data_IF_309732706360
#
_entry.id   IF_309732706360
#
_cell.length_a   1.000
_cell.length_b   1.000
_cell.length_c   1.000
_cell.angle_alpha   90.00
_cell.angle_beta   90.00
_cell.angle_gamma   90.00
#
_symmetry.space_group_name_H-M   'P 1'
#
loop_
_entity.id
_entity.type
_entity.pdbx_description
1 polymer ?
#
# COMPACT_ATOMS: atom_id res chain seq x y z
N UNK A 1 24.93 10.19 -6.55
CA UNK A 1 23.89 9.48 -6.34
C UNK A 1 22.75 10.03 -5.65
N UNK A 2 21.65 10.35 -6.40
CA UNK A 2 20.22 11.58 -6.60
C UNK A 2 19.75 10.94 -4.52
N UNK A 3 20.36 12.24 -4.22
CA UNK A 3 19.58 12.31 -2.90
C UNK A 3 18.49 12.47 -2.79
N UNK A 4 16.98 11.99 -2.37
CA UNK A 4 16.06 12.25 -1.99
C UNK A 4 15.68 13.08 -0.70
N UNK A 5 15.27 13.94 0.00
CA UNK A 5 15.37 14.17 1.46
C UNK A 5 13.44 14.11 1.73
N UNK A 6 13.36 13.40 2.50
CA UNK A 6 12.15 13.23 2.72
C UNK A 6 11.69 13.15 4.69
N UNK A 7 12.91 13.91 5.13
CA UNK A 7 12.98 14.43 6.35
C UNK A 7 11.71 15.02 7.03
N UNK A 8 11.07 14.82 8.51
CA UNK A 8 10.07 14.74 8.59
C UNK A 8 8.58 14.66 7.88
N UNK A 9 8.73 13.83 6.80
CA UNK A 9 7.42 13.18 6.28
C UNK A 9 7.00 11.88 7.28
N UNK A 10 5.95 11.99 7.15
CA UNK A 10 5.79 10.96 7.83
C UNK A 10 4.41 9.90 6.67
N UNK A 11 5.39 8.92 6.17
CA UNK A 11 5.02 7.46 5.07
C UNK A 11 4.24 6.31 5.57
N UNK A 12 3.22 5.75 5.16
CA UNK A 12 2.33 4.77 4.96
C UNK A 12 2.73 4.02 4.14
N UNK A 13 2.95 2.63 4.29
CA UNK A 13 3.05 2.00 3.18
C UNK A 13 2.59 0.55 3.29
N UNK A 14 1.53 -0.03 2.53
CA UNK A 14 0.49 -0.93 2.81
C UNK A 14 1.84 -2.26 1.84
N UNK A 15 1.53 -3.23 2.51
CA UNK A 15 1.77 -4.33 2.70
C UNK A 15 3.45 -4.24 2.39
N UNK A 16 3.88 -3.17 3.61
CA UNK A 16 5.75 -2.53 3.39
C UNK A 16 6.40 -3.74 4.28
N UNK A 17 6.05 -4.71 4.53
CA UNK A 17 6.83 -5.61 4.98
C UNK A 17 7.62 -6.84 4.61
N UNK A 18 7.75 -6.68 2.99
CA UNK A 18 8.16 -7.84 2.54
C UNK A 18 8.09 -7.42 0.98
N UNK A 19 9.10 -8.09 0.09
CA UNK A 19 9.05 -7.65 -1.62
C UNK A 19 9.16 -6.25 -1.27
N UNK A 20 8.78 -5.48 -3.00
CA UNK A 20 8.88 -4.46 -3.51
C UNK A 20 8.49 -3.26 -2.11
N UNK A 21 7.47 -3.74 -1.61
CA UNK A 21 7.28 -2.47 -0.19
C UNK A 21 8.08 -2.04 0.55
N UNK A 22 8.79 -3.78 1.20
CA UNK A 22 9.91 -3.21 2.03
C UNK A 22 10.85 -3.02 1.28
N UNK A 23 11.73 -2.52 -0.16
CA UNK A 23 12.51 -2.38 -0.48
C UNK A 23 11.70 -0.75 -0.73
N UNK A 24 10.53 -0.01 -0.66
CA UNK A 24 10.53 0.82 -0.62
C UNK A 24 10.24 2.07 1.21
N UNK A 25 10.33 0.85 1.69
CA UNK A 25 10.52 1.27 3.11
C UNK A 25 11.73 1.36 3.36
N UNK A 26 12.69 0.40 3.13
CA UNK A 26 14.09 0.94 3.36
C UNK A 26 14.69 2.01 3.03
N UNK A 27 13.62 1.72 1.55
CA UNK A 27 14.62 3.45 0.63
C UNK A 27 14.22 5.03 1.19
N UNK A 28 12.40 4.99 1.97
CA UNK A 28 12.13 5.84 2.78
C UNK A 28 12.80 6.01 3.59
N UNK A 29 13.14 5.08 4.66
CA UNK A 29 14.33 5.36 5.93
C UNK A 29 15.21 5.75 5.36
N UNK A 30 15.99 5.64 4.32
CA UNK A 30 17.56 6.15 4.20
C UNK A 30 16.98 7.81 3.93
N UNK A 31 16.28 7.82 3.19
CA UNK A 31 15.60 9.07 2.84
C UNK A 31 15.21 10.16 3.76
N UNK A 32 15.05 9.82 5.28
CA UNK A 32 14.68 10.49 6.85
C UNK A 32 13.44 10.55 6.92
N UNK A 33 12.53 9.86 6.04
CA UNK A 33 11.28 9.23 6.59
C UNK A 33 10.86 8.78 8.15
N UNK A 34 9.51 9.03 8.16
CA UNK A 34 9.14 8.23 9.31
C UNK A 34 8.46 7.13 8.86
N UNK A 35 8.17 6.18 8.90
CA UNK A 35 7.59 4.92 8.17
C UNK A 35 6.80 4.30 8.95
N UNK A 36 5.84 3.97 8.64
CA UNK A 36 4.54 3.33 9.16
C UNK A 36 4.50 2.09 8.05
N UNK A 37 4.69 0.61 8.46
CA UNK A 37 4.45 -0.11 7.79
C UNK A 37 2.65 -0.61 8.01
N UNK A 38 2.28 -0.88 7.12
CA UNK A 38 0.57 -1.32 7.03
C UNK A 38 0.74 -3.01 6.54
N UNK A 39 0.37 -4.30 7.01
CA UNK A 39 1.04 -5.38 6.45
C UNK A 39 -0.51 -6.28 7.48
N UNK A 40 -0.65 -6.95 7.13
CA UNK A 40 -1.81 -8.36 7.46
C UNK A 40 -0.35 -9.71 8.26
N UNK A 41 0.64 -9.68 7.97
CA UNK A 41 1.20 -10.38 8.86
C UNK A 41 2.66 -10.10 9.52
N UNK A 42 2.08 -10.15 10.98
CA UNK A 42 2.79 -9.98 11.85
C UNK A 42 4.32 -10.18 11.79
N UNK A 43 4.25 -11.50 11.63
CA UNK A 43 5.90 -12.47 11.80
C UNK A 43 6.83 -11.62 10.44
N UNK A 44 6.18 -11.01 9.02
CA UNK A 44 7.01 -10.68 8.56
C UNK A 44 7.52 -8.67 9.01
N UNK A 45 6.82 -7.86 9.29
CA UNK A 45 6.48 -7.03 9.82
C UNK A 45 7.56 -6.91 10.95
N UNK A 46 7.96 -7.96 11.92
CA UNK A 46 8.71 -7.70 13.00
C UNK A 46 9.79 -8.05 12.54
N UNK A 47 10.10 -8.90 11.72
CA UNK A 47 11.50 -8.91 10.63
C UNK A 47 11.69 -7.99 9.74
N UNK A 48 10.92 -7.21 9.30
CA UNK A 48 11.48 -6.21 8.67
C UNK A 48 11.67 -4.78 9.70
N UNK A 49 11.15 -4.66 10.80
CA UNK A 49 11.74 -3.95 12.07
C UNK A 49 12.96 -4.34 12.33
N UNK A 50 13.36 -5.35 12.61
CA UNK A 50 14.64 -6.11 13.22
C UNK A 50 15.67 -5.90 12.05
N UNK A 51 15.96 -6.02 10.99
CA UNK A 51 16.32 -5.95 9.41
C UNK A 51 16.60 -4.34 9.63
N UNK A 52 15.67 -3.48 9.26
CA UNK A 52 16.32 -2.20 9.06
C UNK A 52 16.60 -1.18 10.43
N UNK A 53 16.37 -1.48 11.54
CA UNK A 53 16.76 -1.33 12.90
C UNK A 53 16.66 0.37 12.86
N UNK A 54 15.67 0.77 12.60
CA UNK A 54 15.94 2.50 12.86
C UNK A 54 14.47 2.55 13.98
N UNK A 55 14.73 3.74 14.78
CA UNK A 55 13.76 4.36 15.39
C UNK A 55 12.98 5.00 14.33
N UNK A 56 12.72 5.15 13.45
CA UNK A 56 11.65 6.18 12.76
C UNK A 56 10.60 4.76 11.82
N UNK A 57 10.99 3.82 11.79
CA UNK A 57 9.99 2.89 11.47
C UNK A 57 9.31 2.06 12.68
N UNK A 58 8.46 1.97 12.22
CA UNK A 58 6.83 1.30 12.94
C UNK A 58 5.84 0.48 12.04
N UNK A 59 5.12 -0.44 12.67
CA UNK A 59 3.89 -1.02 12.25
C UNK A 59 2.56 -1.32 12.40
N UNK A 60 1.91 -1.46 11.71
CA UNK A 60 0.58 -1.59 12.57
C UNK A 60 0.01 -2.86 11.29
N UNK A 61 -0.79 -3.51 12.29
CA UNK A 61 -1.80 -5.19 11.62
C UNK A 61 -2.77 -4.38 10.65
N UNK A 62 -2.97 -4.07 9.47
CA UNK A 62 -3.66 -3.36 8.95
C UNK A 62 -4.39 -4.62 7.52
N UNK A 63 -5.66 -4.68 7.85
CA UNK A 63 -6.30 -5.63 6.79
C UNK A 63 -6.90 -4.09 5.73
N UNK A 64 -6.28 -4.31 4.67
CA UNK A 64 -6.41 -2.82 3.76
C UNK A 64 -8.03 -3.31 2.90
N UNK A 65 -8.37 -4.82 3.17
CA UNK A 65 -10.06 -4.27 2.50
C UNK A 65 -11.24 -4.19 3.60
N UNK A 66 -10.79 -4.00 5.16
CA UNK A 66 -11.66 -3.44 5.82
C UNK A 66 -11.82 -2.38 5.64
N UNK A 67 -12.39 -1.64 5.76
CA UNK A 67 -12.70 0.08 5.80
C UNK A 67 -12.28 0.72 7.53
N UNK A 68 -13.29 -0.10 8.17
CA UNK A 68 -13.04 -0.03 9.46
C UNK A 68 -11.89 0.23 10.04
N UNK A 69 -11.42 -0.79 9.86
CA UNK A 69 -9.69 -0.93 10.43
C UNK A 69 -8.70 0.12 9.61
N UNK A 70 -8.72 0.16 8.24
CA UNK A 70 -8.30 1.67 8.07
C UNK A 70 -8.53 2.65 8.43
N UNK A 71 -9.73 3.12 8.63
CA UNK A 71 -10.06 4.17 9.69
C UNK A 71 -9.79 4.43 11.22
N UNK A 72 -9.53 3.89 11.70
CA UNK A 72 -8.84 3.23 12.82
C UNK A 72 -7.55 3.51 13.13
N UNK A 73 -6.67 2.90 12.22
CA UNK A 73 -5.17 3.09 12.33
C UNK A 73 -4.99 4.50 11.70
N UNK A 74 -5.57 4.97 10.91
CA UNK A 74 -5.15 6.82 10.32
C UNK A 74 -5.66 7.38 11.49
N UNK A 75 -6.52 7.10 12.48
CA UNK A 75 -6.76 7.89 13.67
C UNK A 75 -5.35 7.83 14.56
N UNK A 76 -4.98 6.59 14.46
CA UNK A 76 -3.77 6.52 15.63
C UNK A 76 -2.99 7.20 15.08
N UNK A 77 -2.83 7.23 13.52
CA UNK A 77 -1.20 7.82 13.08
C UNK A 77 -1.41 9.16 13.21
N UNK A 78 -2.68 10.33 12.90
CA UNK A 78 -2.91 11.29 13.18
C UNK A 78 -2.72 11.92 14.38
N UNK A 79 -3.17 11.06 15.26
CA UNK A 79 -2.99 11.24 17.04
C UNK A 79 -1.39 11.23 17.08
N UNK A 80 -0.23 10.47 17.08
CA UNK A 80 1.04 10.35 16.95
C UNK A 80 1.17 11.61 16.51
N UNK A 81 1.25 11.29 15.44
CA UNK A 81 2.15 12.04 14.41
C UNK A 81 1.89 13.46 13.61
N UNK A 82 0.46 14.24 14.44
CA UNK A 82 -0.35 15.29 13.59
C UNK A 82 -0.96 15.34 11.65
N UNK A 83 0.05 14.51 11.14
CA UNK A 83 -0.22 14.32 9.82
C UNK A 83 -0.21 12.97 9.27
N UNK A 84 -0.49 12.84 8.16
CA UNK A 84 0.20 11.38 7.31
C UNK A 84 0.60 12.45 5.54
N UNK A 85 1.91 12.23 5.23
CA UNK A 85 2.51 13.46 4.14
C UNK A 85 2.10 11.95 2.89
N UNK A 86 2.46 11.08 2.88
CA UNK A 86 2.36 10.05 1.80
C UNK A 86 1.92 8.97 2.18
N UNK A 87 1.65 8.26 1.29
CA UNK A 87 0.70 7.06 1.41
C UNK A 87 0.88 6.21 0.30
N UNK A 88 1.46 5.10 0.42
CA UNK A 88 1.66 3.94 -0.57
C UNK A 88 0.75 3.12 -0.50
N UNK A 89 0.17 2.79 -1.63
CA UNK A 89 -0.78 1.78 -2.02
C UNK A 89 -0.28 0.76 -2.87
N UNK A 90 0.52 0.13 -1.49
CA UNK A 90 1.77 -1.36 -2.20
C UNK A 90 1.13 -2.59 -2.71
N UNK A 91 -0.01 -2.83 -1.07
CA UNK A 91 -0.62 -4.16 -1.09
C UNK A 91 -1.53 -4.45 -2.58
N UNK A 92 -0.77 -5.97 -2.59
CA UNK A 92 -1.60 -6.70 -3.40
C UNK A 92 -1.21 -7.83 -3.91
N UNK A 93 -1.75 -8.55 -4.91
CA UNK A 93 -0.75 -10.41 -4.86
C UNK A 93 -1.60 -10.50 -6.89
N UNK A 94 -0.50 -11.28 -7.12
CA UNK A 94 -0.60 -11.60 -8.30
C UNK A 94 -2.27 -12.59 -8.76
N UNK A 95 -2.45 -13.39 -8.06
CA UNK A 95 -3.34 -14.60 -8.22
C UNK A 95 -3.24 -15.51 -8.74
N UNK A 96 -4.51 -16.61 -9.54
CA UNK A 96 -3.37 -17.43 -10.19
C UNK A 96 -3.58 -16.81 -11.64
N UNK A 97 -2.47 -18.02 -12.59
CA UNK A 97 -2.89 -18.15 -14.24
C UNK A 97 -3.37 -19.11 -14.88
N UNK A 98 -5.07 -18.75 -15.32
CA UNK A 98 -5.65 -19.45 -16.28
C UNK A 98 -6.57 -18.56 -16.76
N UNK A 99 -7.26 -19.60 -18.06
CA UNK A 99 -8.39 -18.46 -18.83
C UNK A 99 -9.72 -18.34 -17.94
N UNK A 100 -10.02 -17.55 -18.54
CA UNK A 100 -11.29 -16.78 -18.28
C UNK A 100 -12.35 -17.71 -18.12
N UNK A 101 -12.28 -18.85 -18.93
CA UNK A 101 -14.08 -19.75 -19.05
C UNK A 101 -13.24 -21.01 -17.34
N UNK A 102 -11.91 -20.54 -16.87
CA UNK A 102 -11.69 -21.46 -15.36
C UNK A 102 -11.31 -20.54 -14.47
N UNK A 103 -11.58 -19.58 -14.77
CA UNK A 103 -11.13 -18.71 -13.76
C UNK A 103 -12.44 -18.37 -12.45
N UNK A 104 -11.87 -19.33 -11.06
CA UNK A 104 -12.97 -19.06 -10.28
C UNK A 104 -13.61 -17.44 -9.63
N UNK A 105 -14.84 -18.00 -9.52
CA UNK A 105 -15.20 -16.41 -9.07
C UNK A 105 -14.57 -16.05 -7.84
N UNK A 106 -14.31 -16.86 -7.27
CA UNK A 106 -14.20 -16.53 -5.86
C UNK A 106 -12.76 -15.47 -5.84
N UNK A 107 -11.85 -16.53 -6.53
CA UNK A 107 -10.33 -15.65 -6.49
C UNK A 107 -10.24 -14.57 -7.42
N UNK A 108 -11.09 -14.33 -8.39
CA UNK A 108 -11.57 -13.07 -8.99
C UNK A 108 -11.76 -11.96 -7.80
N UNK A 109 -12.87 -12.26 -7.41
CA UNK A 109 -13.52 -11.04 -6.16
C UNK A 109 -12.04 -11.25 -4.96
N UNK A 110 -11.63 -11.98 -4.76
CA UNK A 110 -10.19 -11.72 -3.94
C UNK A 110 -9.23 -10.69 -4.46
N UNK A 111 -8.46 -11.04 -5.40
CA UNK A 111 -8.22 -10.08 -5.98
C UNK A 111 -8.48 -8.78 -6.89
N UNK A 112 -9.98 -8.58 -7.11
CA UNK A 112 -10.55 -7.67 -7.53
C UNK A 112 -10.69 -6.31 -6.23
N UNK A 113 -10.81 -7.07 -4.60
CA UNK A 113 -10.99 -6.70 -3.42
C UNK A 113 -9.38 -6.21 -3.24
N UNK A 114 -8.57 -6.65 -3.40
CA UNK A 114 -7.38 -6.50 -2.46
C UNK A 114 -6.90 -5.90 -3.48
N UNK A 115 -6.34 -6.19 -4.67
CA UNK A 115 -5.36 -5.00 -5.61
C UNK A 115 -6.06 -3.64 -5.97
N UNK A 116 -8.11 -3.15 -5.93
CA UNK A 116 -8.21 -2.85 -6.53
C UNK A 116 -8.86 -2.23 -5.73
N UNK A 117 -9.85 -2.34 -4.71
CA UNK A 117 -10.82 -1.81 -3.78
C UNK A 117 -9.72 -1.07 -2.37
N UNK A 118 -9.50 -2.13 -1.81
CA UNK A 118 -8.38 -1.12 -1.31
C UNK A 118 -7.46 -0.28 -1.34
N UNK A 119 -7.16 0.29 -2.68
CA UNK A 119 -6.89 1.07 -3.20
C UNK A 119 -7.72 2.36 -2.74
N UNK A 120 -8.86 2.36 -3.82
CA UNK A 120 -10.02 3.02 -3.00
C UNK A 120 -10.27 3.38 -1.97
N UNK A 121 -10.47 2.35 -0.93
CA UNK A 121 -10.61 2.53 0.18
C UNK A 121 -9.38 3.41 1.11
N UNK A 122 -8.56 2.89 1.05
CA UNK A 122 -6.90 3.67 1.56
C UNK A 122 -7.22 5.21 0.66
N UNK A 123 -7.19 5.69 -0.51
CA UNK A 123 -7.48 6.32 -1.08
C UNK A 123 -8.53 7.90 -0.20
N UNK A 124 -9.78 6.89 -0.03
CA UNK A 124 -10.77 7.81 0.52
C UNK A 124 -10.71 8.27 1.74
N UNK A 125 -10.24 7.52 2.41
CA UNK A 125 -9.77 7.70 4.21
C UNK A 125 -8.50 8.35 4.19
N UNK A 126 -7.83 8.54 3.39
CA UNK A 126 -6.25 9.27 3.84
C UNK A 126 -6.26 10.49 3.10
N UNK A 127 -7.32 10.70 2.12
CA UNK A 127 -7.53 12.52 1.83
C UNK A 127 -8.01 13.04 2.42
N UNK A 128 -8.75 12.97 3.26
CA UNK A 128 -9.17 14.12 3.84
C UNK A 128 -8.06 14.81 5.47
N UNK A 129 -7.42 13.51 5.70
CA UNK A 129 -6.10 14.52 6.02
C UNK A 129 -5.00 14.98 5.86
N UNK A 130 -5.10 14.37 4.59
CA UNK A 130 -3.83 15.15 3.64
C UNK A 130 -4.63 16.90 3.36
N UNK A 131 -5.89 16.88 2.87
CA UNK A 131 -6.55 18.30 2.65
C UNK A 131 -6.15 19.37 3.89
N UNK A 132 -6.43 18.45 5.14
CA UNK A 132 -6.59 19.22 6.29
C UNK A 132 -5.44 20.05 6.52
N UNK A 133 -4.25 19.01 5.96
CA UNK A 133 -2.74 19.08 6.26
C UNK A 133 -2.05 20.22 5.40
N UNK A 134 -2.92 20.32 4.20
CA UNK A 134 -2.35 21.18 3.08
C UNK A 134 -1.09 20.62 2.07
N UNK A 135 -1.06 19.42 2.45
CA UNK A 135 0.24 18.52 1.80
C UNK A 135 0.03 17.46 1.63
N UNK A 136 -0.05 16.48 0.72
CA UNK A 136 -0.38 15.09 0.55
C UNK A 136 0.36 13.99 -0.60
N UNK A 137 0.77 13.03 -1.07
CA UNK A 137 1.45 12.41 -1.98
C UNK A 137 0.93 11.38 -1.74
N UNK A 138 0.27 10.78 -2.58
CA UNK A 138 -0.43 9.51 -2.57
C UNK A 138 0.21 8.81 -4.52
N UNK A 139 0.78 7.37 -3.86
CA UNK A 139 1.52 6.43 -4.92
C UNK A 139 0.65 4.81 -5.14
N UNK A 140 -0.22 5.16 -6.11
CA UNK A 140 -0.56 3.36 -6.22
C UNK A 140 0.15 2.98 -7.26
N UNK A 141 0.36 1.95 -6.75
CA UNK A 141 1.65 0.62 -7.10
C UNK A 141 0.48 -0.06 -8.47
N UNK A 142 0.29 0.44 -9.71
CA UNK A 142 -0.46 -0.52 -10.88
C UNK A 142 0.70 -1.43 -11.64
N UNK A 143 0.47 -1.43 -12.60
CA UNK A 143 1.31 -2.51 -13.41
C UNK A 143 1.47 -2.36 -15.05
N UNK A 144 2.58 -2.48 -15.47
CA UNK A 144 2.17 -2.77 -17.40
C UNK A 144 0.98 -3.71 -17.48
N UNK A 145 0.46 -4.72 -16.70
CA UNK A 145 -0.34 -5.48 -17.44
C UNK A 145 -1.54 -4.72 -17.38
N UNK A 146 -1.74 -3.68 -16.51
CA UNK A 146 -3.33 -3.17 -16.42
C UNK A 146 -3.01 -1.85 -17.49
N UNK A 147 -2.00 -2.19 -18.40
CA UNK A 147 -2.21 -1.22 -19.54
C UNK A 147 -2.22 -2.21 -21.12
N UNK A 148 -1.60 -2.97 -20.73
CA UNK A 148 -1.29 -4.44 -21.94
C UNK A 148 -2.33 -5.49 -22.32
N UNK A 149 -2.83 -5.93 -20.86
CA UNK A 149 -3.28 -7.24 -20.04
C UNK A 149 -2.37 -7.93 -20.15
N UNK A 150 -2.39 -9.25 -19.59
CA UNK A 150 -1.03 -10.39 -19.54
C UNK A 150 -2.19 -11.67 -19.44
N UNK A 151 -1.57 -12.25 -20.92
CA UNK A 151 -2.38 -13.85 -20.98
C UNK A 151 -2.73 -14.46 -19.53
N UNK A 152 -3.44 -15.27 -19.35
CA UNK A 152 -4.11 -15.91 -18.26
C UNK A 152 -4.10 -14.93 -17.23
N UNK A 153 -4.40 -13.86 -16.89
CA UNK A 153 -4.23 -13.02 -15.77
C UNK A 153 -4.93 -12.25 -15.78
N UNK A 154 -6.50 -12.48 -15.63
CA UNK A 154 -7.83 -11.34 -16.24
C UNK A 154 -7.97 -11.01 -15.01
N UNK A 155 -7.78 -11.11 -13.87
CA UNK A 155 -8.33 -10.03 -12.76
C UNK A 155 -7.32 -9.58 -12.21
N UNK A 156 -5.64 -10.27 -11.95
CA UNK A 156 -5.16 -9.11 -12.05
C UNK A 156 -4.54 -8.25 -12.94
N UNK A 157 -4.77 -7.77 -14.44
CA UNK A 157 -4.77 -6.98 -15.57
C UNK A 157 -5.89 -6.09 -15.46
N UNK A 158 -6.84 -6.47 -14.75
CA UNK A 158 -8.30 -6.02 -14.80
C UNK A 158 -8.09 -5.13 -13.36
N UNK A 159 -7.53 -5.52 -12.41
CA UNK A 159 -7.40 -4.87 -11.06
C UNK A 159 -6.76 -3.51 -11.06
N UNK A 160 -5.26 -3.57 -11.68
CA UNK A 160 -4.54 -2.81 -12.29
C UNK A 160 -4.88 -1.92 -13.11
N UNK A 161 -5.54 -2.00 -14.23
CA UNK A 161 -5.92 -0.99 -14.82
C UNK A 161 -7.03 -0.27 -14.37
N UNK A 162 -7.96 -1.00 -13.10
CA UNK A 162 -8.55 0.21 -12.82
C UNK A 162 -7.91 0.71 -11.85
N UNK A 163 -6.54 0.12 -11.00
CA UNK A 163 -6.06 1.13 -10.16
C UNK A 163 -5.43 2.79 -11.23
N UNK A 164 -4.76 2.23 -12.58
CA UNK A 164 -4.19 3.11 -13.31
C UNK A 164 -5.52 4.12 -13.59
N UNK A 165 -6.77 3.81 -14.27
CA UNK A 165 -8.19 4.55 -14.00
C UNK A 165 -8.54 5.63 -12.87
N UNK A 166 -8.27 5.23 -11.28
CA UNK A 166 -8.41 5.59 -9.98
C UNK A 166 -7.26 6.94 -10.65
N UNK A 167 -6.31 6.89 -10.40
CA UNK A 167 -5.55 7.58 -10.36
C UNK A 167 -5.50 8.92 -11.24
#
# INVERSE_FOLDING_TARGET
MIKFDLSKKIAVITGGAQGFGLAITERFIQSGAEVIIWDIDEKASKKAIEKINSSNLSYQLVDVINYENIEKNLKLIESKHGKIDIFINNAGIAGMNTTVVKYPIEEWNKIINLNLNSVFYCCKAVVPYMIKNNFGRIVNIASIAGKEGNPNASAYSTSKAGVIGLT
#
